data_IF_101018160721
#
_entry.id   IF_101018160721
#
_cell.length_a   1.000
_cell.length_b   1.000
_cell.length_c   1.000
_cell.angle_alpha   90.00
_cell.angle_beta   90.00
_cell.angle_gamma   90.00
#
_symmetry.space_group_name_H-M   'P 1'
#
loop_
_entity.id
_entity.type
_entity.pdbx_description
1 polymer ?
#
# COMPACT_ATOMS: atom_id res chain seq x y z
N UNK A 1 -1.29 15.21 -5.88
CA UNK A 1 -1.12 13.97 -5.55
C UNK A 1 -1.54 13.53 -4.41
N UNK A 2 -1.76 14.12 -3.27
CA UNK A 2 -2.11 13.65 -1.75
C UNK A 2 -3.13 13.33 -1.77
N UNK A 3 -4.37 13.96 -2.62
CA UNK A 3 -5.84 13.57 -2.79
C UNK A 3 -6.27 12.49 -3.37
N UNK A 4 -5.65 11.96 -4.41
CA UNK A 4 -5.88 11.06 -4.63
C UNK A 4 -6.44 9.61 -4.21
N UNK A 5 -7.31 9.16 -4.91
CA UNK A 5 -7.57 7.39 -4.06
C UNK A 5 -6.68 6.12 -4.04
N UNK A 6 -6.13 6.04 -3.47
CA UNK A 6 -5.19 4.89 -4.04
C UNK A 6 -5.89 3.44 -3.60
N UNK A 7 -5.27 2.80 -4.26
CA UNK A 7 -6.01 1.26 -4.03
C UNK A 7 -4.76 0.28 -3.36
N UNK A 8 -4.24 -0.17 -2.66
CA UNK A 8 -3.29 -0.97 -2.41
C UNK A 8 -3.08 -2.19 -1.48
N UNK A 9 -2.55 -3.25 -1.85
CA UNK A 9 -2.47 -4.04 -0.64
C UNK A 9 -1.99 -3.61 0.58
N UNK A 10 -1.77 -3.38 2.07
CA UNK A 10 -1.34 -3.63 3.06
C UNK A 10 -1.64 -5.09 3.65
N UNK A 11 -0.44 -5.17 4.57
CA UNK A 11 -0.38 -6.00 5.85
C UNK A 11 -1.75 -7.00 6.35
N UNK A 12 -2.77 -6.42 5.82
CA UNK A 12 -4.08 -6.58 6.37
C UNK A 12 -5.14 -7.14 5.71
N UNK A 13 -5.49 -6.04 4.16
CA UNK A 13 -6.26 -6.50 3.40
C UNK A 13 -6.39 -5.70 2.31
N UNK A 14 -6.76 -5.50 1.37
CA UNK A 14 -6.83 -4.40 0.16
C UNK A 14 -7.39 -3.00 1.23
N UNK A 15 -6.71 -2.31 0.66
CA UNK A 15 -7.25 -0.65 1.57
C UNK A 15 -6.81 0.43 0.29
N UNK A 16 -8.11 1.28 0.33
CA UNK A 16 -7.90 2.51 0.30
C UNK A 16 -7.23 3.68 0.90
N UNK A 17 -6.34 4.26 0.40
CA UNK A 17 -5.57 5.53 1.03
C UNK A 17 -5.71 6.90 0.15
N UNK A 18 -5.65 7.64 1.30
CA UNK A 18 -5.70 9.13 0.75
C UNK A 18 -5.57 10.41 1.79
N UNK A 19 -4.82 11.30 1.50
CA UNK A 19 -4.84 12.36 2.52
C UNK A 19 -6.34 12.89 2.52
N UNK A 20 -7.50 13.11 1.72
CA UNK A 20 -8.73 13.57 1.93
C UNK A 20 -9.30 12.47 2.20
N UNK A 21 -9.85 12.22 3.25
CA UNK A 21 -10.75 11.38 3.98
C UNK A 21 -12.16 11.62 3.52
N UNK A 22 -12.81 12.57 3.18
CA UNK A 22 -13.70 12.76 1.94
C UNK A 22 -13.73 11.67 1.25
N UNK A 23 -12.80 11.69 0.07
CA UNK A 23 -12.68 10.35 -1.23
C UNK A 23 -13.00 9.44 -0.87
N UNK A 24 -12.34 8.71 0.54
CA UNK A 24 -12.44 7.37 0.74
C UNK A 24 -13.48 7.29 1.03
N UNK A 25 -14.08 7.98 2.18
CA UNK A 25 -16.04 8.14 2.94
C UNK A 25 -16.67 8.05 1.22
N UNK A 26 -17.04 9.51 0.60
CA UNK A 26 -17.66 9.32 -0.40
C UNK A 26 -17.20 7.18 -1.65
N UNK A 27 -16.41 7.76 -2.03
CA UNK A 27 -16.16 5.79 -2.69
C UNK A 27 -16.49 4.88 -2.00
N UNK A 28 -16.66 4.87 -0.60
CA UNK A 28 -17.56 3.64 0.06
C UNK A 28 -18.47 3.74 0.18
N UNK A 29 -19.19 5.29 -0.11
CA UNK A 29 -20.72 5.04 -0.36
C UNK A 29 -21.70 5.26 0.89
N UNK A 30 -20.29 5.57 1.93
CA UNK A 30 -20.98 5.38 3.57
C UNK A 30 -21.26 7.21 3.55
N UNK A 31 -22.48 6.79 4.11
CA UNK A 31 -23.34 7.86 4.29
C UNK A 31 -23.02 9.10 6.02
N UNK A 32 -22.09 8.05 6.59
CA UNK A 32 -21.90 8.49 8.35
C UNK A 32 -20.37 8.99 7.70
N UNK A 33 -20.26 10.39 8.89
CA UNK A 33 -18.68 10.65 9.45
C UNK A 33 -18.33 9.77 10.50
N UNK A 34 -17.66 8.50 9.89
CA UNK A 34 -17.06 7.36 10.33
C UNK A 34 -15.61 7.64 10.59
N UNK A 35 -14.44 7.80 11.69
CA UNK A 35 -13.56 7.70 11.79
C UNK A 35 -12.63 7.07 11.54
N UNK A 36 -12.10 7.83 10.07
CA UNK A 36 -11.43 6.44 9.63
C UNK A 36 -9.90 6.46 10.24
N UNK A 37 -9.00 5.41 10.08
CA UNK A 37 -7.56 5.06 10.50
C UNK A 37 -6.92 5.93 9.80
N UNK A 38 -5.64 6.18 10.84
CA UNK A 38 -4.54 6.59 9.61
C UNK A 38 -3.37 5.60 9.63
N UNK A 39 -2.80 5.93 8.54
CA UNK A 39 -1.49 4.53 8.26
C UNK A 39 -0.11 5.54 8.30
N UNK A 40 0.74 5.18 8.74
CA UNK A 40 1.91 6.21 8.51
C UNK A 40 3.37 4.82 8.63
N UNK A 41 4.74 4.78 8.00
CA UNK A 41 5.34 4.14 7.71
C UNK A 41 6.12 4.49 9.49
N UNK A 42 5.86 5.99 10.01
CA UNK A 42 6.55 6.41 11.28
C UNK A 42 5.78 6.99 12.22
N UNK A 43 6.21 6.09 13.49
CA UNK A 43 5.39 6.66 14.49
C UNK A 43 6.05 8.38 14.91
N UNK A 44 6.93 9.03 14.04
CA UNK A 44 7.64 10.08 14.18
C UNK A 44 5.95 10.93 13.42
N UNK A 45 6.10 10.40 12.20
CA UNK A 45 4.65 11.84 11.99
C UNK A 45 3.45 11.44 12.80
N UNK A 46 3.47 10.44 13.32
CA UNK A 46 1.72 10.04 14.34
C UNK A 46 2.00 11.23 15.31
N UNK A 47 3.38 11.63 15.70
CA UNK A 47 3.78 12.19 17.42
C UNK A 47 3.27 13.87 16.86
N UNK A 48 3.69 14.50 15.39
CA UNK A 48 3.37 15.26 15.04
C UNK A 48 1.84 15.70 15.21
N UNK A 49 1.20 14.92 15.17
CA UNK A 49 -0.49 14.92 15.31
C UNK A 49 -1.30 14.57 16.65
N UNK A 50 -0.61 13.74 17.36
CA UNK A 50 -1.18 13.56 17.96
C UNK A 50 0.07 12.83 19.16
N UNK A 51 -0.36 13.29 20.60
CA UNK A 51 0.17 13.00 22.16
C UNK A 51 0.34 11.16 22.27
N UNK A 52 1.37 10.95 22.10
CA UNK A 52 1.61 9.22 22.31
C UNK A 52 2.77 9.15 23.58
N UNK A 53 2.17 8.63 24.66
CA UNK A 53 3.10 7.97 25.51
C UNK A 53 3.80 7.33 25.56
N UNK A 54 4.87 7.42 26.08
CA UNK A 54 6.52 7.22 25.39
C UNK A 54 6.34 5.16 25.79
N UNK A 55 5.92 5.14 26.82
CA UNK A 55 5.72 3.66 28.06
C UNK A 55 5.05 2.88 26.09
N UNK A 56 4.22 3.38 25.33
CA UNK A 56 4.07 2.87 23.99
C UNK A 56 4.20 2.36 22.70
N UNK A 57 5.30 3.22 22.72
CA UNK A 57 6.21 3.52 21.45
C UNK A 57 6.56 2.25 20.71
N UNK A 58 6.92 1.14 22.00
CA UNK A 58 7.11 0.04 21.68
C UNK A 58 6.31 -0.43 20.87
N UNK A 59 4.84 -0.91 21.33
CA UNK A 59 3.60 -1.54 21.15
C UNK A 59 3.51 -0.70 19.55
N UNK A 60 3.37 0.62 19.67
CA UNK A 60 3.11 1.08 18.08
C UNK A 60 4.06 0.79 17.29
N UNK A 61 4.85 0.42 17.46
CA UNK A 61 5.79 -0.01 16.69
C UNK A 61 5.70 -0.97 16.28
N UNK A 62 5.97 -2.40 17.31
CA UNK A 62 6.50 -3.48 16.87
C UNK A 62 5.19 -4.42 16.42
N UNK A 63 4.18 -4.14 17.08
CA UNK A 63 3.13 -4.96 16.43
C UNK A 63 2.77 -4.81 15.47
N UNK A 64 2.31 -6.26 14.57
CA UNK A 64 2.47 -5.95 13.47
C UNK A 64 0.74 -5.76 13.03
N UNK A 65 0.34 -5.89 11.69
CA UNK A 65 -1.50 -6.26 11.76
C UNK A 65 -1.75 -5.30 12.72
N UNK A 66 -1.77 -4.54 13.49
CA UNK A 66 -2.53 -3.78 15.00
C UNK A 66 -2.53 -1.93 14.70
N UNK A 67 -4.22 -1.46 14.97
CA UNK A 67 -4.26 -0.25 14.80
C UNK A 67 -4.42 0.04 16.36
N UNK A 68 -4.34 1.08 16.72
CA UNK A 68 -4.50 1.82 18.14
C UNK A 68 -5.55 3.37 17.99
N UNK A 69 -6.17 3.14 18.71
CA UNK A 69 -7.30 4.14 19.00
C UNK A 69 -7.11 5.17 20.06
N UNK A 70 -6.81 6.10 19.94
CA UNK A 70 -6.07 7.01 20.87
C UNK A 70 -7.37 7.72 21.94
N UNK A 71 -7.08 8.48 22.83
CA UNK A 71 -7.77 9.28 23.66
C UNK A 71 -8.61 10.29 22.82
N UNK A 72 -8.01 10.61 21.77
CA UNK A 72 -8.63 11.79 21.18
C UNK A 72 -9.41 11.07 19.74
N UNK A 73 -9.78 10.23 20.08
CA UNK A 73 -10.78 9.17 19.13
C UNK A 73 -10.09 8.99 17.73
N UNK A 74 -8.75 9.48 17.26
CA UNK A 74 -7.50 9.30 16.12
C UNK A 74 -7.22 7.65 16.51
N UNK A 75 -7.32 6.97 15.01
CA UNK A 75 -6.89 5.80 15.27
C UNK A 75 -5.19 5.69 14.03
N UNK A 76 -4.67 4.75 14.74
CA UNK A 76 -3.46 4.93 13.78
C UNK A 76 -2.67 3.66 14.20
N UNK A 77 -2.60 3.52 12.81
CA UNK A 77 -1.32 1.99 12.33
C UNK A 77 0.07 2.38 12.11
N UNK A 78 1.28 1.88 12.41
CA UNK A 78 2.54 1.82 11.97
C UNK A 78 2.86 0.69 10.77
N UNK A 79 2.75 0.86 9.70
CA UNK A 79 3.40 -0.30 8.87
C UNK A 79 4.54 -0.33 9.08
N UNK A 80 4.72 -1.40 9.38
CA UNK A 80 6.61 -2.03 9.23
C UNK A 80 6.67 -3.40 7.77
N UNK A 81 5.78 -3.76 7.00
CA UNK A 81 5.78 -4.50 6.26
C UNK A 81 7.23 -4.53 5.78
N UNK A 82 7.66 -5.80 5.63
CA UNK A 82 9.01 -6.43 4.48
C UNK A 82 8.68 -6.61 3.59
N UNK A 83 7.78 -6.37 2.88
CA UNK A 83 7.36 -7.87 1.55
C UNK A 83 7.50 -6.65 0.23
N UNK A 84 8.68 -7.70 -0.11
CA UNK A 84 9.76 -6.81 -0.96
C UNK A 84 8.99 -6.83 -2.47
N UNK A 85 8.18 -6.06 -3.38
CA UNK A 85 7.24 -6.38 -4.31
C UNK A 85 7.14 -5.17 -5.13
N UNK A 86 7.28 -5.46 -6.71
CA UNK A 86 7.47 -4.52 -7.37
C UNK A 86 6.29 -4.24 -7.42
N UNK A 87 6.02 -3.02 -7.61
CA UNK A 87 4.71 -1.61 -8.02
C UNK A 87 4.84 -1.38 -9.52
N UNK A 88 3.59 -1.69 -10.09
CA UNK A 88 2.80 -1.11 -11.35
C UNK A 88 2.02 -0.19 -10.55
N UNK A 89 2.04 0.73 -11.74
CA UNK A 89 0.62 1.98 -11.71
C UNK A 89 -0.19 1.95 -12.82
N UNK A 90 -1.29 0.97 -12.35
CA UNK A 90 -1.77 0.74 -13.49
C UNK A 90 -3.23 2.34 -14.04
N UNK A 91 -2.94 2.91 -13.11
CA UNK A 91 -3.52 4.05 -13.80
C UNK A 91 -3.06 5.63 -13.61
N UNK A 92 -2.90 6.14 -14.82
CA UNK A 92 -1.59 7.36 -14.85
C UNK A 92 0.02 6.46 -14.56
N UNK A 93 0.90 6.44 -15.27
CA UNK A 93 2.07 6.05 -15.12
C UNK A 93 3.21 7.10 -15.10
N UNK A 94 2.71 8.13 -15.06
CA UNK A 94 3.34 10.02 -14.52
C UNK A 94 3.77 9.53 -12.95
N UNK A 95 2.49 9.11 -12.29
CA UNK A 95 2.98 8.77 -10.72
C UNK A 95 3.43 7.93 -10.40
N UNK A 96 4.45 7.26 -11.28
CA UNK A 96 5.55 6.18 -11.17
C UNK A 96 7.00 7.10 -11.16
N UNK A 97 7.22 8.31 -12.15
CA UNK A 97 7.95 9.05 -12.11
C UNK A 97 7.89 10.02 -11.21
N UNK A 98 7.43 10.30 -10.14
CA UNK A 98 6.64 11.29 -9.38
C UNK A 98 7.76 10.94 -7.88
N UNK A 99 7.36 9.55 -7.87
CA UNK A 99 7.72 8.59 -6.74
C UNK A 99 9.31 8.31 -6.81
N UNK A 100 9.86 8.01 -7.72
CA UNK A 100 10.95 7.49 -8.01
C UNK A 100 11.23 5.96 -8.82
N UNK A 101 10.06 5.52 -9.35
CA UNK A 101 10.10 4.32 -10.18
C UNK A 101 10.50 4.56 -11.56
N UNK A 102 11.59 3.69 -12.24
CA UNK A 102 12.37 3.30 -12.97
C UNK A 102 11.44 2.97 -14.15
N UNK A 103 11.08 3.92 -15.24
CA UNK A 103 9.86 3.59 -16.47
C UNK A 103 10.20 1.99 -17.49
N UNK A 104 11.95 1.30 -17.26
CA UNK A 104 11.89 0.42 -17.92
C UNK A 104 11.40 -1.23 -18.75
N UNK A 105 10.14 -1.78 -17.53
CA UNK A 105 10.18 -2.69 -17.61
C UNK A 105 9.11 -3.00 -18.66
N UNK A 106 8.53 -2.81 -19.56
CA UNK A 106 8.05 -3.35 -20.69
C UNK A 106 8.05 -3.39 -21.85
N UNK A 107 8.95 -3.48 -22.23
CA UNK A 107 9.62 -3.90 -23.96
C UNK A 107 10.28 -5.31 -24.12
N UNK A 108 10.07 -5.99 -22.96
CA UNK A 108 10.97 -7.57 -23.63
C UNK A 108 9.28 -8.45 -22.69
N UNK A 109 8.64 -8.00 -23.29
CA UNK A 109 7.65 -9.32 -22.93
C UNK A 109 7.07 -9.69 -24.69
N UNK A 110 7.08 -9.94 -25.70
CA UNK A 110 7.11 -9.50 -27.06
C UNK A 110 5.87 -10.51 -27.14
N UNK A 111 4.68 -9.78 -27.79
CA UNK A 111 3.65 -10.72 -28.81
C UNK A 111 4.88 -10.84 -29.68
N UNK A 112 4.40 -12.27 -30.32
CA UNK A 112 5.13 -12.59 -31.92
C UNK A 112 4.32 -12.50 -32.52
N UNK A 113 5.03 -11.56 -33.72
CA UNK A 113 4.56 -11.89 -35.03
C UNK A 113 4.84 -12.77 -35.72
N UNK A 114 4.23 -13.99 -36.60
CA UNK A 114 4.60 -14.50 -37.83
C UNK A 114 6.16 -14.50 -38.25
N UNK A 115 6.89 -15.88 -38.09
CA UNK A 115 8.04 -15.52 -38.88
C UNK A 115 7.96 -16.59 -40.25
N UNK A 116 7.77 -15.85 -41.61
CA UNK A 116 8.34 -17.05 -42.11
C UNK A 116 10.09 -17.03 -42.57
N UNK A 117 10.69 -17.87 -42.93
CA UNK A 117 11.27 -18.82 -43.43
C UNK A 117 13.32 -18.51 -42.88
N UNK A 118 13.62 -19.31 -42.67
CA UNK A 118 15.21 -20.31 -43.32
C UNK A 118 16.27 -20.05 -42.01
N UNK A 119 16.70 -20.68 -41.57
CA UNK A 119 17.98 -21.47 -41.46
C UNK A 119 19.24 -20.61 -41.67
N UNK A 120 20.29 -20.73 -40.63
CA UNK A 120 21.33 -22.10 -40.36
C UNK A 120 22.25 -21.70 -39.12
N UNK A 121 23.16 -22.53 -38.35
CA UNK A 121 23.98 -22.78 -37.77
C UNK A 121 25.22 -21.31 -37.53
N UNK A 122 25.72 -20.68 -36.46
CA UNK A 122 26.94 -21.46 -36.20
C UNK A 122 27.43 -20.75 -34.36
N UNK A 123 28.03 -21.69 -33.50
CA UNK A 123 28.55 -21.54 -32.16
C UNK A 123 29.21 -20.44 -32.51
N UNK A 124 28.92 -19.19 -31.35
CA UNK A 124 30.35 -18.67 -30.78
C UNK A 124 29.83 -16.94 -30.33
N UNK A 125 30.02 -16.54 -28.92
CA UNK A 125 29.88 -15.31 -28.33
C UNK A 125 28.36 -14.96 -27.83
N UNK A 126 27.96 -15.32 -27.08
CA UNK A 126 27.10 -14.44 -26.17
C UNK A 126 27.89 -14.52 -24.72
N UNK A 127 29.16 -13.50 -24.88
CA UNK A 127 29.12 -12.39 -23.61
C UNK A 127 27.95 -12.26 -23.33
N UNK A 128 27.98 -12.01 -21.62
CA UNK A 128 27.18 -11.42 -20.95
C UNK A 128 26.07 -10.98 -21.08
N UNK A 129 24.97 -11.75 -21.54
CA UNK A 129 23.58 -11.68 -21.08
C UNK A 129 23.56 -10.62 -19.43
N UNK A 130 22.97 -9.76 -19.24
CA UNK A 130 23.25 -8.82 -17.74
C UNK A 130 21.85 -10.09 -17.46
N UNK A 131 22.97 -10.66 -16.58
CA UNK A 131 22.30 -11.45 -15.41
C UNK A 131 21.91 -10.51 -14.28
N UNK A 132 20.51 -10.20 -14.25
CA UNK A 132 20.18 -9.69 -12.90
C UNK A 132 20.33 -10.15 -11.86
N UNK A 133 21.23 -9.22 -11.01
CA UNK A 133 21.60 -10.22 -9.72
C UNK A 133 20.63 -9.49 -8.33
N UNK A 134 20.10 -10.38 -8.44
CA UNK A 134 18.65 -9.86 -7.05
C UNK A 134 18.94 -8.85 -5.41
N UNK A 135 21.05 -8.87 -5.67
CA UNK A 135 21.40 -8.74 -4.46
C UNK A 135 21.12 -7.44 -3.76
N UNK A 136 20.54 -6.46 -4.78
CA UNK A 136 20.60 -5.11 -4.28
C UNK A 136 18.79 -4.83 -4.15
N UNK A 137 18.29 -5.58 -3.63
CA UNK A 137 16.76 -5.95 -2.84
C UNK A 137 16.12 -4.98 -2.25
N UNK A 138 16.38 -3.85 -1.67
CA UNK A 138 16.85 -2.90 -0.14
C UNK A 138 15.20 -2.38 0.29
N UNK A 139 14.27 -1.95 -0.50
CA UNK A 139 13.23 -1.31 -0.07
C UNK A 139 11.75 -2.00 -0.16
N UNK A 140 10.83 -1.70 0.95
CA UNK A 140 9.36 -1.98 0.88
C UNK A 140 8.88 -0.95 0.11
N UNK A 141 7.93 -1.13 -0.89
CA UNK A 141 7.65 -0.25 -1.97
C UNK A 141 6.34 0.57 -1.49
N UNK A 142 5.05 -0.25 -0.55
CA UNK A 142 4.33 0.22 0.35
C UNK A 142 5.08 1.25 1.52
N UNK A 143 6.26 1.08 2.35
CA UNK A 143 6.16 1.59 3.22
C UNK A 143 7.18 3.14 2.50
N UNK A 144 7.76 2.83 1.43
CA UNK A 144 8.34 3.77 0.67
C UNK A 144 7.05 5.17 0.21
N UNK A 145 6.11 4.51 -0.14
CA UNK A 145 5.02 5.01 -0.90
C UNK A 145 4.39 6.00 0.56
N UNK A 146 4.14 5.07 1.88
CA UNK A 146 3.81 5.66 3.00
C UNK A 146 4.73 6.69 3.52
N UNK A 147 6.19 7.03 3.26
CA UNK A 147 7.21 7.70 3.85
C UNK A 147 6.77 9.20 3.08
N UNK A 148 6.40 8.72 1.51
CA UNK A 148 6.33 10.29 0.77
C UNK A 148 5.18 10.90 0.99
N UNK A 149 4.06 10.50 1.85
CA UNK A 149 2.75 11.32 2.28
C UNK A 149 2.94 11.38 3.78
N UNK A 150 4.13 10.78 4.60
CA UNK A 150 4.06 11.21 6.03
C UNK A 150 3.19 9.78 6.57
N UNK A 151 1.20 10.85 6.81
CA UNK A 151 0.31 10.15 6.96
C UNK A 151 -0.86 9.98 6.08
N UNK A 152 -1.58 8.93 6.09
CA UNK A 152 -2.60 8.84 5.00
C UNK A 152 -3.94 8.41 5.82
N UNK A 153 -4.94 8.91 5.53
CA UNK A 153 -6.78 8.29 6.06
C UNK A 153 -6.40 6.92 5.17
N UNK A 154 -6.87 5.79 6.20
CA UNK A 154 -7.31 4.48 5.27
C UNK A 154 -8.32 3.80 5.58
N UNK A 155 -9.05 2.74 5.16
CA UNK A 155 -10.28 1.50 5.18
C UNK A 155 -9.63 1.16 4.19
N UNK A 156 -10.32 -0.29 4.66
CA UNK A 156 -10.82 -1.80 3.86
C UNK A 156 -11.33 -0.92 2.23
N UNK A 157 -11.08 -1.38 1.40
CA UNK A 157 -11.40 -1.18 0.29
C UNK A 157 -12.88 -2.09 -0.28
N UNK A 158 -13.89 -1.80 0.60
CA UNK A 158 -15.10 -2.47 0.37
C UNK A 158 -16.21 -1.34 0.30
N UNK A 159 -17.39 -1.66 0.06
CA UNK A 159 -18.36 -0.69 0.13
C UNK A 159 -18.90 -1.20 1.76
N UNK A 160 -19.95 -0.26 1.66
CA UNK A 160 -20.18 -0.03 3.40
C UNK A 160 -21.01 -1.89 3.88
N UNK A 161 -20.48 -2.32 4.54
CA UNK A 161 -21.55 -3.59 5.20
C UNK A 161 -21.26 -4.48 3.62
N UNK A 162 -20.64 -4.44 2.87
CA UNK A 162 -20.13 -5.42 1.73
C UNK A 162 -19.20 -5.69 2.20
N UNK A 163 -18.95 -7.33 1.30
CA UNK A 163 -17.97 -7.76 0.82
C UNK A 163 -16.70 -7.09 0.02
N UNK A 164 -15.67 -7.58 0.10
CA UNK A 164 -14.80 -7.22 -0.80
C UNK A 164 -14.73 -7.08 -2.51
N UNK A 165 -14.91 -6.59 -3.27
CA UNK A 165 -14.95 -6.73 -4.53
C UNK A 165 -14.18 -5.87 -5.17
N UNK A 166 -13.08 -6.20 -6.11
CA UNK A 166 -12.21 -6.37 -6.45
C UNK A 166 -12.21 -5.38 -7.88
N UNK A 167 -13.28 -5.71 -8.75
CA UNK A 167 -13.45 -5.15 -9.87
C UNK A 167 -14.22 -3.61 -9.47
N UNK A 168 -15.00 -3.44 -8.39
CA UNK A 168 -15.44 -2.45 -8.26
C UNK A 168 -13.99 -1.47 -7.42
N UNK A 169 -13.72 -1.86 -6.04
CA UNK A 169 -12.53 -0.71 -5.70
C UNK A 169 -11.45 -0.83 -7.06
N UNK A 170 -11.16 -1.35 -7.89
CA UNK A 170 -10.34 -0.86 -9.08
C UNK A 170 -11.11 0.38 -9.54
N UNK A 171 -12.38 -0.21 -10.25
CA UNK A 171 -13.21 1.05 -10.99
C UNK A 171 -13.10 2.16 -10.12
N UNK A 172 -13.10 2.28 -8.74
CA UNK A 172 -13.16 3.59 -8.17
C UNK A 172 -11.47 4.18 -7.99
N UNK A 173 -10.58 3.60 -7.62
CA UNK A 173 -9.47 4.48 -7.71
C UNK A 173 -8.64 4.71 -8.55
N UNK A 174 -8.29 6.27 -8.33
CA UNK A 174 -7.65 7.01 -9.03
C UNK A 174 -6.53 6.05 -9.39
N UNK A 175 -5.93 5.54 -8.42
CA UNK A 175 -4.38 4.54 -8.58
C UNK A 175 -4.32 3.63 -7.84
N UNK A 176 -3.75 2.76 -8.55
CA UNK A 176 -4.01 1.46 -8.11
C UNK A 176 -2.27 1.34 -8.32
N UNK A 177 -1.81 0.71 -7.02
CA UNK A 177 -0.83 0.41 -6.15
C UNK A 177 -0.57 -1.49 -6.64
N UNK A 178 -0.11 -2.25 -7.37
CA UNK A 178 -0.26 -3.47 -7.72
C UNK A 178 1.57 -3.71 -7.11
N UNK A 179 0.95 -4.87 -6.41
CA UNK A 179 2.52 -5.85 -5.68
C UNK A 179 1.94 -7.26 -6.07
N UNK A 180 3.16 -8.04 -6.12
CA UNK A 180 3.33 -9.53 -6.70
C UNK A 180 2.13 -10.62 -5.81
N UNK A 181 1.42 -9.72 -4.57
CA UNK A 181 0.32 -10.37 -4.21
C UNK A 181 -0.88 -10.46 -5.08
N UNK A 182 -1.22 -9.32 -5.63
CA UNK A 182 -2.47 -8.70 -6.30
C UNK A 182 -3.32 -7.96 -4.72
N UNK A 183 -4.36 -7.73 -5.66
CA UNK A 183 -5.10 -6.97 -4.81
C UNK A 183 -6.65 -7.68 -4.09
N UNK A 184 -6.36 -7.64 -2.78
CA UNK A 184 -7.49 -9.35 -2.19
C UNK A 184 -7.62 -8.56 -0.85
N UNK A 185 -8.83 -9.47 -0.62
CA UNK A 185 -9.51 -9.42 1.29
C UNK A 185 -8.48 -10.30 1.99
N UNK A 186 -7.66 -9.75 3.41
CA UNK A 186 -7.37 -10.53 4.30
C UNK A 186 -7.98 -10.65 5.04
N UNK A 187 -7.73 -10.98 6.96
CA UNK A 187 -7.59 -10.55 8.19
C UNK A 187 -7.40 -9.01 8.25
N UNK A 188 -8.72 -8.74 8.68
CA UNK A 188 -8.72 -7.44 9.18
C UNK A 188 -7.92 -7.24 10.44
N UNK A 189 -6.83 -6.02 10.60
CA UNK A 189 -6.05 -5.75 11.97
C UNK A 189 -6.70 -5.76 12.94
N UNK A 190 -5.94 -6.27 14.37
CA UNK A 190 -6.26 -6.43 15.85
C UNK A 190 -6.27 -5.16 15.90
N UNK A 191 -7.34 -4.32 17.17
CA UNK A 191 -7.41 -2.93 17.27
C UNK A 191 -7.54 -2.70 18.82
N UNK A 192 -6.90 -2.03 19.39
CA UNK A 192 -6.66 -1.91 20.65
C UNK A 192 -7.34 -0.49 21.00
N UNK A 193 -7.91 -0.29 22.02
CA UNK A 193 -7.69 1.10 22.31
C UNK A 193 -7.30 1.29 23.62
N UNK A 194 -6.86 3.03 23.07
CA UNK A 194 -5.70 3.22 24.28
C UNK A 194 -6.76 3.93 25.23
N UNK A 195 -6.90 3.90 26.51
CA UNK A 195 -7.01 4.04 27.76
C UNK A 195 -6.19 4.93 28.81
N UNK A 196 -6.56 6.09 29.68
CA UNK A 196 -5.18 6.76 30.72
C UNK A 196 -4.88 5.99 30.98
N UNK A 197 -5.18 4.54 31.64
CA UNK A 197 -4.38 3.62 32.59
C UNK A 197 -4.43 2.22 31.70
N UNK A 198 -5.18 1.72 30.73
CA UNK A 198 -5.36 0.88 30.00
C UNK A 198 -5.38 0.53 28.70
N UNK A 199 -5.09 -0.80 27.96
CA UNK A 199 -5.49 -0.97 26.79
C UNK A 199 -6.43 -2.08 26.40
N UNK A 200 -7.65 -1.39 25.90
CA UNK A 200 -8.40 -2.44 25.33
C UNK A 200 -8.42 -3.50 24.17
N UNK A 201 -8.40 -4.64 24.19
CA UNK A 201 -8.40 -5.17 22.88
C UNK A 201 -10.04 -4.65 22.57
N UNK A 202 -10.40 -4.59 21.08
CA UNK A 202 -11.81 -4.26 20.54
C UNK A 202 -12.08 -5.58 19.32
N UNK A 203 -11.16 -6.02 18.83
CA UNK A 203 -11.40 -6.88 17.74
C UNK A 203 -9.48 -7.48 17.65
#
# INVERSE_FOLDING_TARGET
MKNALFLAQSDTTAGFLSADSKKIIRAKQNGENKNLLRESASIGAIKEISRIPQVLNKAIRRRKKTTFIFPNAKSFRVVLENSHFFCEWSKNPQYGREMGGNPQTRHEMGENPQNPNGNTNLSENLEASPSWNPQNLGENLHLKFLKNFGILYSSSANLHNKSFDKSWAESVADVIIYDNRGIFEYISSHIFQIKKNKIKKIR
#
